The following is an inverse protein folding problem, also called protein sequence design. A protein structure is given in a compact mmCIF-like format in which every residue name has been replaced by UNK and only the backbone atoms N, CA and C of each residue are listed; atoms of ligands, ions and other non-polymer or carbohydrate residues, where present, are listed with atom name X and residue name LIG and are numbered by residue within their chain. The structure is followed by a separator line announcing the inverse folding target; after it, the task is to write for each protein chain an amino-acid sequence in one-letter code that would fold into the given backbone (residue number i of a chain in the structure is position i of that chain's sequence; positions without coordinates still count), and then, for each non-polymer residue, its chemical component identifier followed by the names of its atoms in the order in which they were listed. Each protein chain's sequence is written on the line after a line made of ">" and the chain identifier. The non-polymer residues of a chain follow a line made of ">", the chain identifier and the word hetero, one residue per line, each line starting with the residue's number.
data_IF_497646204774
#
_entry.id   IF_497646204774
#
_cell.length_a   1.000
_cell.length_b   1.000
_cell.length_c   1.000
_cell.angle_alpha   90.00
_cell.angle_beta   90.00
_cell.angle_gamma   90.00
#
_symmetry.space_group_name_H-M   'P 1'
#
loop_
_entity.id
_entity.type
_entity.pdbx_description
1 polymer ?
#
# COMPACT_ATOMS: atom_id res chain seq x y z
N UNK A 1 -26.12 2.90 10.46
CA UNK A 1 -25.53 4.52 9.95
C UNK A 1 -23.93 5.09 10.07
N UNK A 2 -23.51 5.23 10.77
CA UNK A 2 -22.18 5.83 11.73
C UNK A 2 -21.16 4.94 10.73
N UNK A 3 -21.03 3.90 10.92
CA UNK A 3 -19.83 2.88 10.33
C UNK A 3 -19.90 2.83 9.08
N UNK A 4 -21.24 2.88 8.03
CA UNK A 4 -21.19 2.97 6.78
C UNK A 4 -20.55 4.42 6.02
N UNK A 5 -21.17 5.22 7.02
CA UNK A 5 -20.53 6.99 6.53
C UNK A 5 -18.90 6.26 6.40
N UNK A 6 -18.44 5.91 7.69
CA UNK A 6 -17.17 5.86 8.27
C UNK A 6 -16.38 5.27 6.75
N UNK A 7 -16.93 3.90 6.28
CA UNK A 7 -17.04 3.52 5.08
C UNK A 7 -16.79 3.60 3.95
N UNK A 8 -17.67 4.77 3.88
CA UNK A 8 -18.16 5.60 2.70
C UNK A 8 -16.59 6.89 2.80
N UNK A 9 -16.52 7.40 3.61
CA UNK A 9 -15.64 8.63 3.63
C UNK A 9 -14.36 7.71 3.70
N UNK A 10 -13.82 6.51 4.14
CA UNK A 10 -12.66 6.02 4.14
C UNK A 10 -12.27 5.99 2.61
N UNK A 11 -13.31 5.25 1.97
CA UNK A 11 -12.94 4.90 0.30
C UNK A 11 -12.89 6.28 -0.56
N UNK A 12 -14.03 7.58 -0.27
CA UNK A 12 -13.80 8.53 -1.08
C UNK A 12 -12.63 9.72 -0.32
N UNK A 13 -12.19 9.79 1.06
CA UNK A 13 -11.45 10.61 1.13
C UNK A 13 -10.16 10.38 1.60
N UNK A 14 -9.85 9.04 1.84
CA UNK A 14 -8.69 9.37 2.40
C UNK A 14 -7.48 9.40 1.72
N UNK A 15 -7.71 9.68 0.08
CA UNK A 15 -6.00 10.07 -0.88
C UNK A 15 -6.50 10.94 -1.30
N UNK A 16 -8.40 11.86 -1.37
CA UNK A 16 -8.44 12.99 -2.12
C UNK A 16 -8.25 14.30 -1.32
N UNK A 17 -8.13 14.18 0.08
CA UNK A 17 -8.10 15.73 0.44
C UNK A 17 -6.86 15.31 0.92
N UNK A 18 -6.31 16.41 1.30
CA UNK A 18 -5.04 16.78 2.13
C UNK A 18 -5.19 15.86 3.79
N UNK A 19 -6.17 15.91 4.47
CA UNK A 19 -6.38 15.61 5.55
C UNK A 19 -6.39 13.95 5.62
N UNK A 20 -6.31 13.49 4.11
CA UNK A 20 -6.45 12.04 4.46
C UNK A 20 -7.38 11.05 4.78
N UNK A 21 -7.13 10.43 6.11
CA UNK A 21 -7.76 9.58 6.64
C UNK A 21 -8.40 9.84 7.70
N UNK A 22 -8.37 11.54 8.04
CA UNK A 22 -8.58 12.19 9.09
C UNK A 22 -10.11 12.45 9.80
N UNK A 23 -11.52 12.24 8.49
CA UNK A 23 -12.84 11.94 8.50
C UNK A 23 -13.19 10.67 8.59
N UNK A 24 -12.26 9.52 7.92
CA UNK A 24 -12.40 8.05 8.67
C UNK A 24 -11.94 7.97 9.89
N UNK A 25 -11.15 8.72 10.47
CA UNK A 25 -10.73 8.60 11.59
C UNK A 25 -11.73 9.04 12.96
N UNK A 26 -12.20 10.33 12.57
CA UNK A 26 -13.34 10.86 13.26
C UNK A 26 -14.00 9.90 13.50
N UNK A 27 -14.73 9.18 11.95
CA UNK A 27 -16.32 8.67 12.60
C UNK A 27 -15.59 7.33 13.08
N UNK A 28 -14.48 6.75 13.23
CA UNK A 28 -14.08 5.32 14.25
C UNK A 28 -13.84 5.88 15.43
N UNK A 29 -13.15 6.75 15.84
CA UNK A 29 -13.27 6.98 16.69
C UNK A 29 -14.74 7.15 17.71
N UNK A 30 -15.43 8.16 17.52
CA UNK A 30 -16.73 8.63 18.05
C UNK A 30 -18.01 7.02 17.93
N UNK A 31 -17.77 6.81 16.95
CA UNK A 31 -18.64 5.79 16.66
C UNK A 31 -18.05 4.72 17.95
N UNK A 32 -17.14 4.18 17.93
CA UNK A 32 -16.27 3.01 18.93
C UNK A 32 -16.57 3.75 20.26
N UNK A 33 -16.52 5.17 20.47
CA UNK A 33 -16.98 5.25 22.08
C UNK A 33 -18.46 5.63 22.26
N UNK A 34 -19.28 5.74 20.96
CA UNK A 34 -20.80 5.66 21.48
C UNK A 34 -20.78 4.14 21.64
N UNK A 35 -20.12 3.30 20.72
CA UNK A 35 -21.12 2.09 20.52
C UNK A 35 -19.92 1.30 21.70
N UNK A 36 -19.03 1.47 22.74
CA UNK A 36 -18.08 0.62 23.12
C UNK A 36 -18.59 -0.41 24.13
N UNK A 37 -19.42 -0.50 24.52
CA UNK A 37 -20.23 -1.98 25.52
C UNK A 37 -20.76 -2.90 24.13
N UNK A 38 -21.02 -2.69 23.10
CA UNK A 38 -20.84 -3.40 21.88
C UNK A 38 -19.80 -3.95 21.74
N UNK A 39 -18.58 -3.33 21.54
CA UNK A 39 -17.52 -3.75 21.05
C UNK A 39 -16.48 -4.58 21.64
N UNK A 40 -16.87 -4.10 23.37
CA UNK A 40 -16.11 -4.95 24.31
C UNK A 40 -17.13 -6.46 23.80
N UNK A 41 -18.25 -6.41 24.37
CA UNK A 41 -19.04 -7.75 23.98
C UNK A 41 -18.49 -8.65 22.78
N UNK A 42 -18.54 -7.95 21.66
CA UNK A 42 -18.04 -8.91 20.06
C UNK A 42 -16.16 -9.16 20.04
N UNK A 43 -15.63 -8.36 21.17
CA UNK A 43 -14.61 -8.63 20.99
C UNK A 43 -14.07 -9.99 21.85
N UNK A 44 -14.90 -10.39 22.05
CA UNK A 44 -14.75 -12.16 23.06
C UNK A 44 -15.07 -13.17 21.79
N UNK A 45 -16.12 -12.89 20.62
CA UNK A 45 -16.27 -13.70 19.59
C UNK A 45 -15.13 -14.15 18.72
N UNK A 46 -14.31 -12.63 18.06
CA UNK A 46 -13.36 -12.92 17.32
C UNK A 46 -11.97 -12.89 18.32
N UNK A 47 -11.76 -13.32 19.54
CA UNK A 47 -10.53 -13.22 20.15
C UNK A 47 -9.50 -13.67 19.76
N UNK A 48 -9.58 -14.61 18.74
CA UNK A 48 -8.35 -15.25 18.13
C UNK A 48 -7.77 -14.48 17.23
N UNK A 49 -8.32 -14.14 16.23
CA UNK A 49 -7.77 -13.26 15.05
C UNK A 49 -7.53 -12.15 15.63
N UNK A 50 -8.16 -11.27 16.32
CA UNK A 50 -8.19 -10.07 17.47
C UNK A 50 -6.57 -9.91 18.08
N UNK A 51 -6.51 -11.10 18.67
CA UNK A 51 -5.43 -10.93 19.80
C UNK A 51 -4.13 -11.12 18.44
N UNK A 52 -3.76 -12.57 17.37
CA UNK A 52 -3.21 -12.01 16.29
C UNK A 52 -2.83 -10.87 15.81
N UNK A 53 -3.55 -9.61 15.54
CA UNK A 53 -2.99 -9.04 14.67
C UNK A 53 -3.16 -7.81 15.27
N UNK A 54 -3.15 -7.25 16.80
CA UNK A 54 -3.00 -7.04 18.39
C UNK A 54 -1.36 -7.67 18.37
N UNK A 55 -1.46 -8.46 18.40
CA UNK A 55 0.43 -8.42 18.89
C UNK A 55 0.88 -8.08 17.83
N UNK A 56 0.84 -8.64 16.18
CA UNK A 56 1.46 -8.13 15.64
C UNK A 56 2.07 -6.68 15.86
N UNK A 57 0.86 -5.86 15.61
CA UNK A 57 0.62 -3.96 15.55
C UNK A 57 1.36 -4.06 17.10
N UNK A 58 2.21 -4.36 17.97
CA UNK A 58 2.23 -4.09 19.69
C UNK A 58 3.88 -4.95 18.97
N UNK A 59 4.00 -5.76 18.37
CA UNK A 59 5.70 -6.17 18.09
C UNK A 59 6.06 -4.81 17.19
N UNK A 60 5.52 -4.52 16.29
CA UNK A 60 5.83 -3.36 15.04
C UNK A 60 6.55 -2.20 16.35
N UNK A 61 5.51 -1.72 17.37
CA UNK A 61 5.43 -0.27 17.98
C UNK A 61 7.02 -1.24 18.86
N UNK A 62 6.83 -2.30 20.03
CA UNK A 62 8.03 -2.51 20.41
C UNK A 62 9.31 -2.52 19.45
N UNK A 63 9.39 -2.79 18.64
CA UNK A 63 10.81 -2.90 17.18
C UNK A 63 10.90 -1.34 17.50
N UNK A 64 10.06 -0.86 17.08
CA UNK A 64 10.14 1.00 16.77
C UNK A 64 10.86 1.54 18.10
N UNK A 65 9.81 1.16 19.01
CA UNK A 65 10.71 1.62 20.57
C UNK A 65 12.21 1.29 20.84
N UNK A 66 12.28 -0.14 20.36
CA UNK A 66 13.31 -0.38 20.88
C UNK A 66 14.86 0.24 19.90
N UNK A 67 14.31 0.18 18.46
CA UNK A 67 15.06 0.84 17.96
C UNK A 67 15.38 2.55 17.79
N UNK A 68 14.56 3.60 18.34
CA UNK A 68 14.62 4.80 18.93
C UNK A 68 15.61 4.70 20.40
N UNK A 69 15.36 4.22 21.32
CA UNK A 69 16.01 3.72 22.47
C UNK A 69 17.49 3.45 22.08
N UNK A 70 17.75 2.26 21.27
CA UNK A 70 19.36 1.87 20.66
C UNK A 70 19.93 2.85 19.88
N UNK A 71 19.50 3.60 19.22
CA UNK A 71 19.90 4.74 18.39
C UNK A 71 19.84 6.35 18.56
N UNK A 72 19.40 6.33 19.86
CA UNK A 72 18.49 7.56 20.52
C UNK A 72 18.24 8.76 19.51
N UNK A 73 16.89 8.65 18.95
CA UNK A 73 16.36 8.76 18.37
C UNK A 73 15.21 10.07 18.94
N UNK A 74 14.60 10.63 17.60
CA UNK A 74 13.84 11.12 18.49
C UNK A 74 11.71 10.70 17.95
N UNK A 75 11.16 10.69 19.30
CA UNK A 75 9.75 10.03 19.17
C UNK A 75 8.92 9.93 18.19
N UNK A 76 9.64 11.36 17.02
CA UNK A 76 8.52 11.54 15.87
C UNK A 76 7.85 10.46 14.75
N UNK A 77 9.34 9.55 14.80
CA UNK A 77 9.07 8.30 13.59
C UNK A 77 7.85 7.47 14.55
N UNK A 78 7.57 7.27 15.70
CA UNK A 78 6.68 6.31 15.86
C UNK A 78 5.42 6.69 15.90
N UNK A 79 4.92 7.90 15.53
CA UNK A 79 3.64 8.44 15.34
C UNK A 79 3.40 7.48 13.65
N UNK A 80 3.91 7.36 12.72
CA UNK A 80 3.85 6.58 11.58
C UNK A 80 3.40 4.82 11.86
N UNK A 81 4.38 4.45 13.03
CA UNK A 81 4.35 2.91 13.62
C UNK A 81 2.72 2.36 14.15
N UNK A 82 2.44 4.16 15.28
CA UNK A 82 1.02 3.63 15.94
C UNK A 82 -0.13 3.38 14.91
N UNK A 83 -0.30 3.67 13.55
CA UNK A 83 -0.96 3.56 12.56
C UNK A 83 -1.04 2.17 12.44
N UNK A 84 -0.59 1.16 13.21
CA UNK A 84 -1.24 -0.49 13.11
C UNK A 84 -1.49 -0.52 13.93
N UNK A 85 -2.07 0.01 15.03
CA UNK A 85 -3.26 -0.80 15.59
C UNK A 85 -4.41 -0.08 15.04
N UNK A 86 -4.81 0.79 13.59
CA UNK A 86 -5.58 0.67 13.12
C UNK A 86 -6.07 -0.80 12.40
N UNK A 87 -5.07 -1.59 12.69
CA UNK A 87 -5.69 -2.93 11.63
C UNK A 87 -6.57 -3.76 13.01
N UNK A 88 -5.56 -4.30 14.17
CA UNK A 88 -6.96 -4.49 14.94
C UNK A 88 -7.85 -3.85 15.24
N UNK A 89 -8.32 -2.59 15.32
CA UNK A 89 -9.08 -1.84 15.58
C UNK A 89 -10.23 -1.70 14.22
N UNK A 90 -9.94 -1.28 13.09
CA UNK A 90 -10.97 -1.55 12.28
C UNK A 90 -11.70 -2.83 11.79
N UNK A 91 -10.77 -4.08 12.51
CA UNK A 91 -11.38 -5.56 12.53
C UNK A 91 -12.61 -5.28 13.55
N UNK A 92 -12.45 -5.15 14.43
CA UNK A 92 -13.36 -5.07 15.92
C UNK A 92 -14.24 -4.47 14.82
N UNK A 93 -14.08 -2.99 14.82
CA UNK A 93 -15.43 -2.00 14.49
C UNK A 93 -16.78 -2.43 13.51
N UNK A 94 -15.72 -2.90 12.31
CA UNK A 94 -16.86 -3.65 11.07
C UNK A 94 -17.58 -4.93 11.78
N UNK A 95 -16.67 -5.60 12.64
CA UNK A 95 -17.12 -7.07 12.87
C UNK A 95 -18.82 -6.99 14.45
N UNK A 96 -18.25 -6.08 14.91
CA UNK A 96 -19.33 -5.27 15.91
C UNK A 96 -20.49 -4.27 15.56
N UNK A 97 -19.89 -3.18 14.74
CA UNK A 97 -21.54 -2.31 14.03
C UNK A 97 -21.67 -2.52 12.65
N UNK A 98 -21.50 -3.62 11.89
CA UNK A 98 -21.79 -4.67 11.06
C UNK A 98 -22.55 -3.77 9.56
N UNK A 99 -21.47 -2.83 9.61
CA UNK A 99 -21.42 -1.95 8.29
C UNK A 99 -21.96 -2.68 6.78
N UNK A 100 -22.80 -1.88 5.93
CA UNK A 100 -22.90 -3.29 4.55
C UNK A 100 -21.61 -2.74 3.73
N UNK A 101 -20.73 -3.94 3.22
CA UNK A 101 -19.93 -3.89 2.24
C UNK A 101 -19.74 -2.83 1.08
N UNK A 102 -21.22 -2.65 0.67
CA UNK A 102 -21.52 -1.55 -0.60
C UNK A 102 -21.04 -0.13 -0.40
N UNK A 103 -20.99 0.59 0.90
CA UNK A 103 -20.43 1.63 1.63
C UNK A 103 -18.81 1.79 0.84
N UNK A 104 -18.53 0.48 1.47
CA UNK A 104 -16.69 0.48 1.07
C UNK A 104 -16.59 0.31 -0.44
N UNK A 105 -17.42 0.11 -1.10
CA UNK A 105 -17.30 -0.30 -2.49
C UNK A 105 -17.60 0.92 -3.11
N UNK A 106 -18.64 1.57 -2.79
CA UNK A 106 -18.96 2.97 -3.57
C UNK A 106 -17.88 3.91 -3.12
N UNK A 107 -17.74 4.04 -1.80
CA UNK A 107 -16.62 4.73 -1.20
C UNK A 107 -15.43 4.78 -2.27
N UNK A 108 -14.70 3.55 -2.33
CA UNK A 108 -13.35 3.49 -3.13
C UNK A 108 -13.82 4.07 -4.71
N UNK A 109 -14.96 3.27 -5.29
CA UNK A 109 -14.97 4.04 -6.86
C UNK A 109 -15.42 5.50 -6.46
N UNK A 110 -15.82 6.63 -5.43
CA UNK A 110 -15.87 8.02 -5.30
C UNK A 110 -14.14 7.99 -5.32
N UNK A 111 -13.65 7.33 -4.15
CA UNK A 111 -11.71 8.08 -4.29
C UNK A 111 -11.00 7.93 -5.56
N UNK A 112 -11.29 6.56 -6.67
CA UNK A 112 -10.75 6.57 -7.62
C UNK A 112 -10.90 8.05 -8.61
N UNK A 113 -12.84 7.73 -8.82
CA UNK A 113 -12.69 9.29 -9.73
C UNK A 113 -12.66 10.25 -8.88
N UNK A 114 -11.99 10.73 -7.68
CA UNK A 114 -12.14 11.82 -6.93
C UNK A 114 -10.46 12.12 -7.31
N UNK A 115 -9.86 11.19 -7.55
CA UNK A 115 -8.16 11.34 -7.42
C UNK A 115 -8.25 11.59 -8.78
N UNK A 116 -8.69 10.96 -10.07
CA UNK A 116 -8.90 11.07 -11.09
C UNK A 116 -9.22 12.57 -11.62
N UNK A 117 -10.28 13.16 -11.35
CA UNK A 117 -10.21 14.45 -11.23
C UNK A 117 -8.73 15.44 -10.51
N UNK A 118 -8.92 15.34 -9.24
CA UNK A 118 -7.60 15.84 -8.48
C UNK A 118 -6.44 15.64 -10.12
N UNK A 119 -6.07 14.64 -10.41
CA UNK A 119 -4.86 14.37 -11.24
C UNK A 119 -4.77 15.20 -12.65
N UNK A 120 -5.86 14.99 -13.12
CA UNK A 120 -6.17 16.07 -14.34
C UNK A 120 -6.00 17.38 -14.01
N UNK A 121 -6.61 17.85 -12.63
CA UNK A 121 -6.21 19.54 -12.52
C UNK A 121 -5.20 19.25 -12.53
N UNK A 122 -4.51 18.97 -11.89
CA UNK A 122 -2.95 19.16 -11.22
C UNK A 122 -1.89 19.52 -13.24
N UNK A 123 -2.13 18.19 -13.72
CA UNK A 123 -1.29 18.14 -15.10
C UNK A 123 -2.09 19.53 -15.39
N UNK A 124 -3.61 19.65 -15.94
CA UNK A 124 -3.99 20.91 -16.48
C UNK A 124 -3.57 22.12 -16.08
N UNK A 125 -3.03 22.32 -14.56
CA UNK A 125 -2.63 23.76 -13.88
C UNK A 125 -0.87 23.48 -14.14
N UNK A 126 -0.46 22.47 -15.00
CA UNK A 126 1.05 22.46 -15.70
C UNK A 126 1.78 22.01 -15.00
N UNK A 127 1.41 21.28 -14.01
CA UNK A 127 2.32 20.24 -13.23
C UNK A 127 2.72 19.26 -13.89
N UNK A 128 4.22 19.17 -13.88
CA UNK A 128 4.88 18.02 -14.77
C UNK A 128 4.16 16.26 -14.55
N UNK A 129 4.04 16.39 -13.58
CA UNK A 129 3.29 14.75 -13.21
C UNK A 129 2.34 15.12 -11.52
N UNK A 130 1.45 13.84 -12.08
CA UNK A 130 0.57 14.22 -10.80
C UNK A 130 0.79 13.82 -9.44
N UNK A 131 0.53 14.42 -8.44
CA UNK A 131 1.28 13.77 -7.20
C UNK A 131 0.52 14.01 -6.15
N UNK A 132 -0.82 14.84 -6.19
CA UNK A 132 -2.10 14.74 -5.01
C UNK A 132 -1.44 15.59 -4.18
N UNK A 133 -1.65 15.28 -2.69
CA UNK A 133 -0.95 15.92 -2.02
C UNK A 133 -0.28 15.61 -1.14
N UNK A 134 0.87 14.91 -2.21
CA UNK A 134 2.55 14.32 -1.76
C UNK A 134 3.26 13.64 -2.82
N UNK A 135 3.19 12.24 -2.53
CA UNK A 135 3.93 11.75 -3.36
C UNK A 135 3.50 10.47 -4.56
N UNK A 136 3.81 11.13 -6.28
CA UNK A 136 2.90 10.50 -7.22
C UNK A 136 3.05 9.35 -7.09
N UNK A 137 3.98 8.17 -6.61
CA UNK A 137 3.79 7.28 -6.85
C UNK A 137 2.91 6.52 -5.66
N UNK A 138 2.77 7.33 -4.08
CA UNK A 138 2.11 6.34 -3.33
C UNK A 138 0.61 7.10 -3.67
N UNK A 139 0.20 8.05 -4.75
CA UNK A 139 -0.95 8.16 -4.95
C UNK A 139 -1.42 7.23 -5.96
N UNK A 140 -0.44 6.50 -6.95
CA UNK A 140 -0.85 5.71 -8.10
C UNK A 140 -0.69 4.42 -7.10
N UNK A 141 -0.46 3.90 -6.13
CA UNK A 141 -0.56 2.60 -5.52
C UNK A 141 -1.75 2.65 -4.71
N UNK A 142 -1.85 3.61 -4.57
CA UNK A 142 -3.12 3.79 -3.37
C UNK A 142 -4.49 3.67 -4.04
N UNK A 143 -4.72 4.93 -5.25
CA UNK A 143 -5.59 4.24 -6.29
C UNK A 143 -5.63 2.91 -7.01
N UNK A 144 -4.72 2.38 -6.97
CA UNK A 144 -4.46 0.77 -7.34
C UNK A 144 -5.37 0.40 -6.45
N UNK A 145 -5.16 0.12 -4.84
CA UNK A 145 -5.81 -0.44 -3.88
C UNK A 145 -7.28 -0.07 -3.81
N UNK A 146 -7.51 1.36 -3.89
CA UNK A 146 -9.37 1.29 -3.99
C UNK A 146 -9.40 0.57 -5.47
N UNK A 147 -8.81 0.50 -6.25
CA UNK A 147 -9.37 -0.16 -7.82
C UNK A 147 -9.38 -1.46 -7.32
N UNK A 148 -8.77 -2.26 -6.33
CA UNK A 148 -8.75 -3.40 -5.84
C UNK A 148 -10.26 -3.58 -4.95
N UNK A 149 -10.31 -2.73 -4.21
CA UNK A 149 -11.45 -2.62 -3.60
C UNK A 149 -12.87 -3.08 -4.46
N UNK A 150 -12.61 -1.73 -5.71
CA UNK A 150 -13.76 -2.29 -6.36
C UNK A 150 -14.06 -2.89 -6.79
N UNK A 151 -12.92 -3.96 -7.75
CA UNK A 151 -13.17 -5.23 -8.38
C UNK A 151 -13.55 -6.37 -7.93
N UNK A 152 -12.53 -6.76 -6.68
CA UNK A 152 -12.90 -7.81 -5.88
C UNK A 152 -14.27 -8.04 -4.96
N UNK A 153 -14.64 -6.38 -4.10
CA UNK A 153 -15.39 -6.31 -3.53
C UNK A 153 -16.85 -6.16 -3.94
N UNK A 154 -17.17 -6.09 -5.26
CA UNK A 154 -18.41 -6.00 -6.41
C UNK A 154 -18.88 -6.45 -6.27
N UNK A 155 -20.33 -5.97 -6.33
CA UNK A 155 -21.83 -6.40 -6.12
C UNK A 155 -22.01 -7.63 -7.31
N UNK A 156 -22.56 -8.75 -6.88
CA UNK A 156 -23.39 -9.83 -8.20
C UNK A 156 -23.89 -9.16 -9.30
N UNK A 157 -23.48 -9.77 -10.66
CA UNK A 157 -23.67 -8.48 -12.04
C UNK A 157 -23.41 -7.49 -12.01
N UNK A 158 -22.74 -6.64 -11.60
CA UNK A 158 -22.01 -5.18 -11.46
C UNK A 158 -21.05 -5.20 -12.00
N UNK A 159 -20.28 -5.17 -13.44
CA UNK A 159 -19.26 -5.12 -14.22
C UNK A 159 -18.85 -3.87 -14.81
N UNK A 160 -19.84 -2.97 -15.30
CA UNK A 160 -19.77 -1.08 -15.53
C UNK A 160 -18.85 -0.89 -14.44
N UNK A 161 -19.00 -0.39 -13.55
CA UNK A 161 -18.13 0.48 -12.49
C UNK A 161 -16.70 -0.41 -12.05
N UNK A 162 -16.63 -1.83 -11.78
CA UNK A 162 -15.07 -1.94 -12.23
C UNK A 162 -14.41 -1.41 -13.56
N UNK A 163 -14.75 -1.81 -14.84
CA UNK A 163 -14.22 -1.24 -15.95
C UNK A 163 -13.72 -0.15 -16.02
N UNK A 164 -15.09 0.75 -15.71
CA UNK A 164 -15.07 2.38 -15.23
C UNK A 164 -13.53 2.69 -14.27
N UNK A 165 -13.74 2.25 -13.45
CA UNK A 165 -12.49 2.42 -12.57
C UNK A 165 -11.15 1.64 -12.51
N UNK A 166 -11.11 0.51 -13.13
CA UNK A 166 -9.76 0.25 -13.91
C UNK A 166 -9.76 1.18 -14.76
N UNK A 167 -10.36 1.55 -15.81
CA UNK A 167 -9.38 2.60 -16.82
C UNK A 167 -9.66 4.32 -16.71
N UNK A 168 -10.08 4.48 -15.18
CA UNK A 168 -9.41 5.57 -14.44
C UNK A 168 -8.47 5.54 -13.54
N UNK A 169 -8.19 4.30 -12.87
CA UNK A 169 -6.92 3.80 -12.70
C UNK A 169 -6.06 4.01 -13.34
N UNK A 170 -6.10 3.55 -14.35
CA UNK A 170 -5.05 3.44 -15.58
C UNK A 170 -4.30 4.59 -15.80
N UNK A 171 -5.19 5.70 -16.02
CA UNK A 171 -5.08 6.76 -16.78
C UNK A 171 -4.31 8.00 -15.53
N UNK A 172 -4.77 7.66 -14.00
CA UNK A 172 -4.05 8.00 -12.92
C UNK A 172 -2.86 7.53 -13.02
N UNK A 173 -2.40 6.46 -13.34
CA UNK A 173 -1.08 5.92 -13.53
C UNK A 173 -0.17 6.63 -14.48
N UNK A 174 -0.83 6.85 -15.57
CA UNK A 174 -0.26 7.48 -16.60
C UNK A 174 -0.04 9.16 -16.73
N UNK A 175 -0.75 9.60 -15.25
CA UNK A 175 -0.80 11.08 -15.04
C UNK A 175 0.43 11.12 -14.26
N UNK A 176 0.40 10.36 -13.04
CA UNK A 176 1.56 10.03 -12.06
C UNK A 176 2.68 10.20 -12.77
N UNK A 177 3.04 9.49 -13.69
CA UNK A 177 4.33 8.66 -14.38
C UNK A 177 4.40 7.34 -12.97
N UNK A 178 3.81 6.60 -12.32
CA UNK A 178 4.55 6.08 -11.51
C UNK A 178 4.03 4.22 -12.20
N UNK A 179 5.37 4.05 -13.23
CA UNK A 179 5.29 2.91 -13.93
C UNK A 179 5.08 1.59 -12.73
N UNK A 180 5.91 1.52 -11.57
CA UNK A 180 5.96 0.30 -10.82
C UNK A 180 4.61 0.10 -10.04
N UNK A 181 3.78 0.75 -10.15
CA UNK A 181 1.74 -0.14 -10.29
C UNK A 181 1.86 -0.33 -11.23
N UNK A 182 2.42 -0.78 -12.34
CA UNK A 182 2.18 -1.12 -13.42
C UNK A 182 2.01 -3.21 -13.75
N UNK A 183 2.87 -3.95 -12.49
CA UNK A 183 2.94 -5.15 -11.88
C UNK A 183 1.84 -5.40 -11.10
N UNK A 184 1.53 -4.78 -9.94
CA UNK A 184 0.11 -4.56 -9.21
C UNK A 184 -1.06 -4.81 -9.91
N UNK A 185 -1.01 -4.00 -11.19
CA UNK A 185 -2.31 -3.36 -12.36
C UNK A 185 -2.54 -4.88 -12.89
N UNK A 186 -1.08 -5.76 -13.37
CA UNK A 186 -0.94 -7.12 -14.26
C UNK A 186 -1.47 -7.88 -13.26
N UNK A 187 -0.85 -8.02 -11.99
CA UNK A 187 -1.75 -9.48 -11.22
C UNK A 187 -2.93 -9.11 -10.96
N UNK A 188 -3.22 -7.82 -10.77
CA UNK A 188 -4.67 -7.89 -10.73
C UNK A 188 -6.15 -8.10 -11.80
N UNK A 189 -5.46 -7.73 -12.76
CA UNK A 189 -6.04 -8.03 -14.03
C UNK A 189 -6.29 -9.52 -14.49
N UNK A 190 -4.70 -9.87 -14.09
CA UNK A 190 -4.66 -11.42 -14.35
C UNK A 190 -5.25 -12.30 -13.77
N UNK A 191 -5.58 -12.21 -11.86
CA UNK A 191 -6.72 -12.67 -11.16
C UNK A 191 -8.28 -12.37 -11.47
N UNK A 192 -8.46 -11.21 -12.23
CA UNK A 192 -9.48 -10.86 -12.07
C UNK A 192 -10.29 -12.10 -13.88
N UNK A 193 -9.52 -12.23 -14.51
CA UNK A 193 -9.13 -13.07 -15.99
C UNK A 193 -9.62 -14.39 -15.64
N UNK A 194 -8.97 -14.85 -14.21
CA UNK A 194 -9.13 -16.16 -13.42
C UNK A 194 -10.41 -16.37 -13.13
N UNK A 195 -10.92 -15.43 -12.65
CA UNK A 195 -12.20 -14.81 -11.53
C UNK A 195 -13.39 -15.55 -12.44
N UNK A 196 -13.68 -14.91 -13.63
CA UNK A 196 -14.76 -14.52 -14.43
C UNK A 196 -14.35 -16.31 -15.17
N UNK A 197 -15.75 -16.41 -15.26
CA UNK A 197 -15.95 -17.75 -16.21
C UNK A 197 -16.55 -17.65 -17.46
N UNK A 198 -17.15 -16.55 -18.22
CA UNK A 198 -17.29 -15.64 -19.25
C UNK A 198 -15.43 -15.79 -20.30
N UNK A 199 -14.92 -15.39 -19.08
CA UNK A 199 -13.85 -15.10 -20.00
C UNK A 199 -13.38 -16.21 -20.75
N UNK A 200 -13.40 -16.25 -22.33
CA UNK A 200 -13.13 -17.64 -22.83
C UNK A 200 -11.31 -17.49 -22.77
N UNK A 201 -10.65 -18.37 -23.04
CA UNK A 201 -9.32 -18.69 -23.21
C UNK A 201 -8.16 -17.80 -23.89
N UNK A 202 -9.17 -17.20 -25.31
CA UNK A 202 -8.86 -15.95 -26.09
C UNK A 202 -8.80 -15.01 -25.29
N UNK A 203 -9.89 -14.45 -24.49
CA UNK A 203 -9.90 -13.52 -23.74
C UNK A 203 -8.45 -13.10 -23.01
N UNK A 204 -8.85 -14.24 -21.59
CA UNK A 204 -7.27 -14.41 -20.78
C UNK A 204 -6.01 -14.03 -21.45
N UNK A 205 -6.03 -14.71 -22.73
CA UNK A 205 -4.80 -14.42 -23.55
C UNK A 205 -4.46 -13.28 -23.63
N UNK A 206 -5.21 -12.55 -24.56
CA UNK A 206 -5.81 -11.24 -24.72
C UNK A 206 -5.13 -9.99 -24.16
N UNK A 207 -5.84 -10.13 -22.56
CA UNK A 207 -5.49 -9.67 -21.49
C UNK A 207 -4.00 -9.87 -21.21
N UNK A 208 -3.50 -10.89 -21.11
CA UNK A 208 -1.84 -11.05 -20.85
C UNK A 208 -1.10 -10.35 -21.80
N UNK A 209 -2.10 -10.58 -23.12
CA UNK A 209 -0.43 -9.85 -24.38
C UNK A 209 -1.08 -8.33 -24.13
N UNK A 210 -2.31 -7.84 -24.23
CA UNK A 210 -2.03 -6.67 -23.80
C UNK A 210 -1.42 -6.15 -22.94
N UNK A 211 -1.22 -6.63 -21.85
CA UNK A 211 0.19 -6.74 -20.54
C UNK A 211 1.18 -6.35 -20.50
N UNK A 212 1.42 -8.03 -21.45
CA UNK A 212 3.49 -8.25 -22.01
C UNK A 212 3.19 -6.91 -22.88
N UNK A 213 2.09 -6.42 -23.93
CA UNK A 213 2.45 -5.42 -24.88
C UNK A 213 2.45 -3.70 -24.37
N UNK A 214 1.61 -3.97 -23.51
CA UNK A 214 1.78 -2.42 -22.64
C UNK A 214 2.75 -2.42 -21.82
N UNK A 215 3.10 -3.24 -21.35
CA UNK A 215 4.26 -3.34 -20.43
C UNK A 215 5.43 -3.45 -21.53
N UNK A 216 5.26 -3.71 -22.59
CA UNK A 216 6.47 -3.38 -23.34
C UNK A 216 6.71 -2.34 -24.32
N UNK A 217 5.52 -1.52 -24.42
CA UNK A 217 5.08 -0.12 -24.80
C UNK A 217 5.68 0.72 -24.48
N UNK A 218 5.47 0.52 -22.71
CA UNK A 218 5.78 1.28 -22.18
C UNK A 218 7.11 1.87 -21.40
N UNK A 219 8.12 0.45 -21.59
CA UNK A 219 9.43 0.49 -21.70
C UNK A 219 10.03 0.99 -23.05
N UNK A 220 9.56 0.91 -24.33
CA UNK A 220 10.52 1.05 -25.60
C UNK A 220 9.97 2.37 -25.95
N UNK A 221 8.49 3.26 -25.59
CA UNK A 221 8.21 4.26 -25.72
C UNK A 221 9.01 5.39 -25.51
N UNK A 222 9.96 5.04 -24.67
CA UNK A 222 11.16 6.15 -23.88
C UNK A 222 12.28 5.97 -24.59
N UNK A 223 12.99 6.71 -25.53
CA UNK A 223 14.42 6.61 -25.62
C UNK A 223 15.81 6.22 -24.69
N UNK A 224 15.33 6.32 -23.05
CA UNK A 224 16.18 6.40 -22.24
C UNK A 224 16.02 4.92 -21.56
N UNK A 225 15.17 4.07 -22.39
CA UNK A 225 15.39 2.69 -21.92
C UNK A 225 15.70 1.54 -22.99
N UNK A 226 16.24 1.98 -24.42
CA UNK A 226 17.08 1.26 -25.49
C UNK A 226 18.31 1.35 -25.06
N UNK A 227 18.99 2.24 -24.58
CA UNK A 227 20.49 2.63 -24.17
C UNK A 227 21.02 2.24 -23.54
N UNK A 228 20.19 1.80 -22.50
CA UNK A 228 20.83 1.30 -20.78
C UNK A 228 21.29 0.03 -20.43
N UNK A 229 22.57 -0.19 -21.44
CA UNK A 229 23.68 -1.03 -21.28
C UNK A 229 24.77 -0.50 -21.63
N UNK A 230 24.81 1.13 -21.54
CA UNK A 230 25.73 1.69 -21.76
C UNK A 230 26.69 1.98 -20.72
N UNK A 231 27.88 2.39 -20.27
CA UNK A 231 28.62 2.92 -19.27
C UNK A 231 28.76 4.32 -18.59
N UNK A 232 28.00 5.04 -19.93
CA UNK A 232 27.85 6.24 -20.35
C UNK A 232 26.68 7.58 -19.45
N UNK A 233 25.50 6.65 -19.28
CA UNK A 233 24.23 7.37 -18.84
C UNK A 233 24.71 7.26 -17.28
N UNK A 234 25.41 6.83 -16.57
CA UNK A 234 25.96 6.44 -15.55
C UNK A 234 25.82 8.02 -14.71
N UNK A 235 27.20 8.70 -15.91
CA UNK A 235 27.24 10.19 -15.60
C UNK A 235 26.35 11.51 -15.86
N UNK A 236 25.35 10.98 -16.81
CA UNK A 236 24.16 11.80 -16.94
C UNK A 236 22.87 11.71 -15.85
N UNK A 237 22.85 10.11 -15.59
CA UNK A 237 21.85 10.16 -14.37
C UNK A 237 22.49 10.96 -12.93
N UNK A 238 23.53 11.09 -12.47
CA UNK A 238 24.02 11.80 -11.61
C UNK A 238 24.09 12.93 -11.72
N UNK A 239 24.49 13.59 -12.83
CA UNK A 239 23.42 15.17 -13.51
C UNK A 239 22.09 15.19 -12.96
N UNK A 240 20.64 14.22 -13.26
CA UNK A 240 19.80 14.14 -12.86
C UNK A 240 19.17 13.97 -11.17
N UNK A 241 20.18 13.41 -11.08
CA UNK A 241 20.06 13.73 -9.17
C UNK A 241 20.81 14.87 -8.96
N UNK A 242 21.90 15.04 -9.24
CA UNK A 242 21.86 16.86 -8.79
C UNK A 242 20.90 17.64 -8.81
N UNK A 243 19.94 17.79 -10.18
CA UNK A 243 19.25 18.62 -10.40
C UNK A 243 17.63 17.99 -9.56
N UNK A 244 17.60 17.31 -9.12
CA UNK A 244 16.57 16.82 -8.09
C UNK A 244 15.91 15.88 -8.81
N UNK A 245 15.88 15.13 -9.44
CA UNK A 245 14.80 14.19 -9.91
C UNK A 245 15.28 12.67 -10.10
N UNK A 246 14.66 12.87 -8.51
CA UNK A 246 15.96 11.48 -7.83
C UNK A 246 14.48 10.30 -7.58
N UNK A 247 13.13 10.44 -7.36
CA UNK A 247 12.35 9.61 -8.06
C UNK A 247 12.29 9.11 -9.39
N UNK A 248 12.51 9.20 -10.60
CA UNK A 248 12.78 8.31 -11.79
C UNK A 248 13.85 8.24 -12.31
N UNK A 249 14.80 8.28 -11.63
CA UNK A 249 16.89 7.68 -11.87
C UNK A 249 16.62 6.11 -11.72
N UNK A 250 16.82 5.64 -12.44
CA UNK A 250 17.05 3.56 -12.52
C UNK A 250 18.28 3.65 -11.00
N UNK A 251 19.00 4.31 -11.52
CA UNK A 251 20.33 4.34 -11.17
C UNK A 251 20.60 4.78 -9.78
N UNK A 252 19.28 5.89 -9.14
CA UNK A 252 19.32 6.48 -7.97
C UNK A 252 18.95 5.23 -6.80
N UNK A 253 17.93 4.29 -7.45
CA UNK A 253 17.06 3.41 -6.96
C UNK A 253 18.15 2.11 -6.70
N UNK A 254 18.98 1.74 -7.81
CA UNK A 254 19.99 0.93 -7.46
C UNK A 254 21.04 0.99 -6.69
N UNK A 255 21.70 2.68 -6.58
CA UNK A 255 22.58 2.73 -5.71
C UNK A 255 21.91 2.70 -4.15
N UNK A 256 20.41 3.15 -4.11
CA UNK A 256 19.68 3.20 -2.72
C UNK A 256 19.86 1.42 -1.94
N UNK A 257 19.33 0.60 -2.59
CA UNK A 257 19.50 -0.80 -2.45
C UNK A 257 20.67 -1.10 -2.49
N UNK A 258 21.95 -0.76 -2.70
CA UNK A 258 23.21 -1.17 -2.27
C UNK A 258 23.68 -0.41 -1.57
N UNK A 259 23.43 0.34 -0.95
CA UNK A 259 23.46 1.00 0.33
C UNK A 259 23.23 0.50 1.69
N UNK A 260 21.42 0.24 1.54
CA UNK A 260 20.74 -0.55 2.31
C UNK A 260 21.13 -2.17 2.32
N UNK A 261 21.82 -2.82 1.35
CA UNK A 261 22.60 -4.28 1.50
C UNK A 261 23.55 -4.16 2.53
N UNK A 262 24.80 -3.17 2.26
CA UNK A 262 25.62 -2.41 2.72
C UNK A 262 25.16 -2.54 4.13
N UNK A 263 24.52 -1.63 4.35
CA UNK A 263 23.87 -1.52 5.65
C UNK A 263 23.57 -2.07 6.28
N UNK A 264 22.52 -3.23 5.98
CA UNK A 264 22.47 -4.40 6.80
C UNK A 264 23.34 -5.28 7.24
N UNK A 265 24.11 -5.30 6.38
CA UNK A 265 25.70 -6.59 6.54
C UNK A 265 26.63 -5.79 7.65
N UNK A 266 26.40 -4.58 7.72
CA UNK A 266 27.33 -4.02 8.76
C UNK A 266 26.53 -3.82 9.94
N UNK A 267 25.13 -4.00 9.77
CA UNK A 267 24.53 -3.42 11.57
C UNK A 267 23.52 -4.30 11.32
N UNK A 268 23.10 -6.17 10.81
CA UNK A 268 22.57 -7.16 10.93
C UNK A 268 21.20 -7.01 11.99
N UNK A 269 21.92 -6.89 13.16
CA UNK A 269 20.55 -6.61 14.58
C UNK A 269 19.76 -5.46 14.58
N UNK A 270 20.86 -4.29 14.74
CA UNK A 270 19.72 -3.25 15.53
C UNK A 270 19.04 -2.10 13.75
N UNK A 271 20.25 -1.99 12.74
CA UNK A 271 20.25 -1.18 11.35
C UNK A 271 21.02 0.08 11.74
N UNK A 272 20.55 1.12 11.41
CA UNK A 272 20.93 2.53 11.40
C UNK A 272 19.86 3.37 12.32
N UNK A 273 18.63 2.60 12.40
CA UNK A 273 17.79 3.56 13.30
C UNK A 273 16.32 3.39 12.29
N UNK A 274 15.36 3.04 13.26
CA UNK A 274 14.27 3.38 12.09
C UNK A 274 13.74 4.93 11.71
N UNK A 275 13.23 4.76 10.63
CA UNK A 275 12.98 5.95 9.93
C UNK A 275 14.06 7.18 9.13
N UNK A 276 15.20 6.72 9.69
CA UNK A 276 16.85 7.25 9.42
C UNK A 276 17.61 6.55 8.50
N UNK A 277 17.00 6.42 7.50
CA UNK A 277 17.96 5.94 5.97
C UNK A 277 18.74 6.69 5.70
N UNK A 278 18.59 7.92 5.79
CA UNK A 278 19.81 9.18 5.56
C UNK A 278 20.81 8.64 5.83
N UNK A 279 21.16 8.26 7.20
CA UNK A 279 22.32 7.99 8.20
C UNK A 279 23.13 6.46 7.54
N UNK A 280 21.77 5.67 6.82
CA UNK A 280 22.87 4.80 5.81
C UNK A 280 23.37 5.43 4.79
N UNK A 281 22.63 6.45 4.21
CA UNK A 281 23.76 7.15 3.15
C UNK A 281 25.08 7.61 3.48
N UNK A 282 25.32 7.79 4.70
CA UNK A 282 26.62 8.11 5.22
C UNK A 282 27.85 7.32 5.03
N UNK A 283 27.44 6.45 4.79
CA UNK A 283 28.44 5.37 3.95
C UNK A 283 28.91 5.34 2.56
N UNK A 284 27.96 5.94 2.53
CA UNK A 284 28.83 6.73 0.74
C UNK A 284 29.99 7.83 1.28
N UNK A 285 30.96 7.45 0.76
CA UNK A 285 32.33 8.47 1.13
C UNK A 285 32.09 9.96 0.23
N UNK A 286 31.58 10.26 -0.39
CA UNK A 286 30.86 11.70 -0.84
C UNK A 286 30.00 12.23 0.07
N UNK A 287 29.62 11.46 0.87
CA UNK A 287 27.98 12.20 1.56
C UNK A 287 29.00 11.99 3.19
N UNK A 288 29.94 12.07 3.52
CA UNK A 288 30.99 11.95 4.53
C UNK A 288 31.93 13.85 4.44
N UNK A 289 31.71 14.44 3.14
CA UNK A 289 32.77 15.17 2.53
C UNK A 289 32.39 16.68 2.76
N UNK A 290 31.13 16.35 3.95
CA UNK A 290 30.37 17.69 3.93
C UNK A 290 29.39 18.96 3.27
N UNK A 291 30.35 18.11 1.65
CA UNK A 291 29.66 18.44 0.48
C UNK A 291 28.25 18.45 0.21
N UNK A 292 26.93 19.41 0.38
CA UNK A 292 25.90 19.14 0.04
C UNK A 292 25.14 18.64 -1.35
N UNK A 293 25.00 17.40 -1.03
CA UNK A 293 24.14 16.65 -2.49
C UNK A 293 23.56 15.93 -2.57
N UNK A 294 22.05 16.68 -2.66
CA UNK A 294 20.44 15.94 -2.93
C UNK A 294 20.52 14.38 -2.34
N UNK A 295 21.53 13.49 -3.52
CA UNK A 295 21.89 12.08 -3.15
C UNK A 295 22.11 12.39 -1.97
N UNK A 296 22.88 12.80 -1.06
CA UNK A 296 23.21 12.29 0.45
C UNK A 296 22.31 12.74 1.82
N UNK A 297 20.80 13.08 0.92
CA UNK A 297 19.72 13.88 1.68
C UNK A 297 18.61 12.36 1.60
N UNK A 298 18.47 11.17 0.75
CA UNK A 298 17.67 10.39 0.62
C UNK A 298 17.27 9.70 1.44
N UNK A 299 16.05 9.92 1.97
CA UNK A 299 15.65 9.45 3.40
C UNK A 299 14.96 7.95 3.41
N UNK A 300 14.73 7.30 2.34
CA UNK A 300 14.38 6.03 1.40
C UNK A 300 15.12 5.22 1.03
N UNK A 301 15.16 3.55 1.36
CA UNK A 301 15.32 3.07 0.32
C UNK A 301 14.59 2.60 -0.93
N UNK A 302 13.03 2.87 -1.03
CA UNK A 302 12.23 2.81 -2.09
C UNK A 302 12.31 1.33 -2.33
N UNK A 303 12.13 0.49 -1.40
CA UNK A 303 11.87 -0.69 -0.86
C UNK A 303 11.38 -0.60 0.39
N UNK A 304 10.40 -1.80 0.56
CA UNK A 304 10.45 -2.14 2.01
C UNK A 304 10.76 -2.93 2.41
N UNK A 305 11.20 -4.10 1.99
CA UNK A 305 12.52 -4.94 2.80
C UNK A 305 13.71 -4.39 2.88
N UNK A 306 14.45 -3.58 1.70
CA UNK A 306 15.97 -2.79 1.48
C UNK A 306 15.60 -1.32 3.28
N UNK A 307 14.47 -1.08 2.99
CA UNK A 307 14.55 0.06 4.43
C UNK A 307 14.39 -0.45 5.83
N UNK A 308 13.56 -1.28 5.91
CA UNK A 308 13.53 -1.97 7.23
C UNK A 308 14.36 -3.06 7.41
N UNK A 309 14.94 -3.55 6.29
CA UNK A 309 16.58 -4.34 6.93
C UNK A 309 17.71 -3.16 7.00
N UNK A 310 17.60 -2.06 6.44
CA UNK A 310 18.61 -1.75 6.55
C UNK A 310 18.47 -0.68 8.24
N UNK A 311 17.57 -0.17 8.41
CA UNK A 311 16.61 0.72 9.18
C UNK A 311 16.72 -0.09 10.80
N UNK A 312 16.45 -1.75 11.02
CA UNK A 312 16.42 -1.80 11.82
C UNK A 312 16.51 -3.55 12.09
N UNK A 313 17.11 -3.91 10.81
CA UNK A 313 18.36 -5.09 10.55
C UNK A 313 16.98 -6.40 10.53
N UNK A 314 17.52 -7.61 10.91
CA UNK A 314 16.44 -9.14 10.63
C UNK A 314 15.51 -9.01 11.46
N UNK A 315 15.63 -7.82 12.96
CA UNK A 315 14.24 -7.91 13.25
C UNK A 315 13.10 -7.24 12.43
N UNK A 316 13.74 -5.82 12.03
CA UNK A 316 12.72 -4.97 11.09
C UNK A 316 12.45 -5.79 9.57
N UNK A 317 13.27 -6.96 9.02
CA UNK A 317 12.58 -7.70 8.28
C UNK A 317 12.09 -8.62 8.50
N UNK A 318 11.68 -9.81 9.40
CA UNK A 318 10.82 -10.64 10.32
C UNK A 318 9.75 -9.78 10.56
N UNK A 319 9.62 -8.56 11.06
CA UNK A 319 8.33 -7.62 11.38
C UNK A 319 7.84 -7.23 10.06
N UNK A 320 8.53 -6.67 9.27
CA UNK A 320 7.77 -6.33 7.46
C UNK A 320 6.99 -7.84 6.90
N UNK A 321 8.16 -8.88 7.14
CA UNK A 321 7.32 -10.29 6.68
C UNK A 321 5.90 -10.52 7.32
N UNK A 322 5.86 -10.09 8.40
CA UNK A 322 4.77 -10.64 9.28
C UNK A 322 3.68 -9.85 9.07
N UNK A 323 3.63 -8.47 8.89
CA UNK A 323 2.84 -7.64 8.52
C UNK A 323 2.14 -7.95 7.12
N UNK A 324 2.94 -8.64 6.52
CA UNK A 324 2.49 -9.33 5.00
C UNK A 324 1.67 -10.73 5.13
N UNK A 325 2.13 -11.55 5.45
CA UNK A 325 2.24 -12.82 6.11
C UNK A 325 1.25 -12.98 6.69
N UNK A 326 0.90 -12.27 8.11
CA UNK A 326 -0.04 -12.96 8.69
C UNK A 326 -1.57 -12.29 8.45
N UNK A 327 -1.75 -11.24 7.79
CA UNK A 327 -3.39 -11.02 7.32
C UNK A 327 -3.53 -11.47 6.11
N UNK A 328 -2.66 -11.98 5.41
CA UNK A 328 -2.90 -12.82 4.11
C UNK A 328 -2.89 -14.23 4.67
N UNK A 329 -2.26 -14.60 5.55
CA UNK A 329 -2.76 -16.11 6.23
C UNK A 329 -4.53 -15.95 6.98
N UNK A 330 -4.23 -15.50 7.44
CA UNK A 330 -5.69 -15.09 8.17
C UNK A 330 -6.61 -14.62 7.04
N UNK A 331 -6.52 -14.35 5.82
CA UNK A 331 -7.76 -13.44 4.78
C UNK A 331 -7.83 -14.80 4.12
N UNK A 332 -6.76 -15.98 4.01
CA UNK A 332 -6.58 -17.12 2.95
C UNK A 332 -7.30 -17.84 3.65
N UNK A 333 -7.32 -18.26 5.04
CA UNK A 333 -8.15 -18.93 6.02
C UNK A 333 -9.21 -18.92 5.94
N UNK A 334 -9.79 -17.36 5.95
CA UNK A 334 -11.55 -16.87 5.93
C UNK A 334 -11.76 -17.09 4.34
N UNK A 335 -11.29 -16.98 3.40
CA UNK A 335 -11.91 -16.96 2.23
C UNK A 335 -12.10 -18.98 1.81
N UNK A 336 -10.99 -19.65 2.28
CA UNK A 336 -11.25 -21.21 2.28
C UNK A 336 -12.47 -20.96 3.28
N UNK A 337 -12.41 -20.77 4.22
CA UNK A 337 -14.35 -20.64 5.09
C UNK A 337 -15.30 -20.49 4.56
N UNK A 338 -15.16 -19.41 4.08
CA UNK A 338 -16.60 -18.93 3.11
C UNK A 338 -17.44 -19.70 2.15
N UNK A 339 -16.68 -20.62 2.23
CA UNK A 339 -16.74 -21.71 0.60
C UNK A 339 -17.28 -21.09 -0.65
N UNK A 340 -16.51 -20.31 -0.86
CA UNK A 340 -17.15 -18.93 -2.28
C UNK A 340 -15.87 -20.05 -2.91
N UNK A 341 -17.15 -20.42 -4.54
CA UNK A 341 -16.74 -20.64 -5.73
C UNK A 341 -15.59 -19.85 -6.67
N UNK A 342 -15.93 -18.64 -5.98
CA UNK A 342 -15.21 -17.69 -6.81
C UNK A 342 -14.12 -16.63 -6.39
N UNK A 343 -13.44 -16.27 -6.88
CA UNK A 343 -12.64 -15.50 -6.15
C UNK A 343 -12.72 -13.86 -6.13
N UNK A 344 -13.80 -14.02 -5.24
CA UNK A 344 -14.45 -12.32 -4.88
C UNK A 344 -15.12 -12.16 -3.45
N UNK A 345 -14.94 -11.12 -2.89
CA UNK A 345 -15.26 -10.80 -1.67
C UNK A 345 -14.50 -9.94 -0.46
N UNK A 346 -14.60 -10.10 0.47
CA UNK A 346 -13.72 -9.22 1.50
C UNK A 346 -12.56 -9.82 1.47
N UNK A 347 -12.47 -11.42 1.63
CA UNK A 347 -11.62 -12.17 2.35
C UNK A 347 -10.53 -12.32 0.56
N UNK A 348 -11.02 -11.90 -0.72
CA UNK A 348 -10.57 -11.87 -2.02
C UNK A 348 -9.86 -10.74 -1.81
N UNK A 349 -10.25 -9.73 -1.74
CA UNK A 349 -10.02 -7.77 -1.52
C UNK A 349 -8.64 -7.73 -0.72
N UNK A 350 -9.10 -8.31 0.29
CA UNK A 350 -7.78 -8.55 1.43
C UNK A 350 -6.31 -8.95 1.15
N UNK A 351 -6.57 -10.26 0.42
CA UNK A 351 -5.89 -10.86 -0.36
C UNK A 351 -5.07 -9.98 -1.24
N UNK A 352 -5.61 -9.03 -2.37
CA UNK A 352 -5.17 -8.58 -3.40
C UNK A 352 -4.89 -7.36 -2.57
N UNK A 353 -5.02 -6.64 -1.92
CA UNK A 353 -4.52 -5.45 -1.23
C UNK A 353 -3.06 -5.95 -1.05
N UNK A 354 -3.17 -7.01 0.02
CA UNK A 354 -1.90 -7.19 0.22
C UNK A 354 -0.88 -7.61 -0.75
N UNK A 355 -1.11 -8.24 -1.56
CA UNK A 355 0.05 -8.64 -2.28
C UNK A 355 0.25 -7.49 -3.15
N UNK A 356 -0.80 -6.84 -3.29
CA UNK A 356 -0.44 -5.15 -4.16
C UNK A 356 0.74 -4.51 -3.16
N UNK A 357 0.56 -4.41 -2.12
CA UNK A 357 1.43 -4.07 -1.19
C UNK A 357 2.59 -4.31 -1.78
N UNK A 358 2.70 -5.81 -1.24
CA UNK A 358 3.92 -6.67 -1.86
C UNK A 358 4.91 -5.85 -2.90
N UNK A 359 3.96 -5.49 -4.16
CA UNK A 359 4.16 -5.25 -5.66
C UNK A 359 5.14 -3.80 -5.29
N UNK A 360 4.16 -3.22 -4.93
CA UNK A 360 4.30 -1.39 -4.82
C UNK A 360 5.77 -1.54 -3.84
N UNK A 361 5.55 -2.25 -2.69
CA UNK A 361 6.88 -2.25 -1.85
C UNK A 361 8.06 -2.64 -2.50
N UNK A 362 7.97 -3.32 -3.62
CA UNK A 362 9.53 -3.53 -4.10
C UNK A 362 9.86 -2.75 -5.34
N UNK A 363 9.35 -1.56 -5.11
CA UNK A 363 9.59 0.00 -5.81
C UNK A 363 9.36 0.97 -5.22
N UNK A 364 8.62 1.28 -3.61
CA UNK A 364 8.87 2.19 -2.99
C UNK A 364 8.57 1.78 -1.50
N UNK A 365 9.06 2.49 -0.50
CA UNK A 365 9.01 2.18 0.50
C UNK A 365 7.35 2.59 1.22
N UNK A 366 6.83 1.52 0.87
CA UNK A 366 5.27 1.85 1.26
C UNK A 366 5.28 2.57 3.05
N UNK A 367 5.97 1.35 3.81
CA UNK A 367 5.12 1.71 5.41
C UNK A 367 6.06 2.97 5.25
N UNK A 368 7.06 3.67 4.74
CA UNK A 368 7.93 4.94 5.55
C UNK A 368 6.57 6.17 5.52
N UNK A 369 5.49 5.73 4.10
CA UNK A 369 4.70 7.13 4.27
C UNK A 369 3.35 7.01 4.76
N UNK A 370 3.49 7.79 5.87
CA UNK A 370 2.34 7.90 6.71
C UNK A 370 0.73 7.58 6.36
N UNK A 371 0.27 8.48 5.10
CA UNK A 371 -0.71 7.40 4.50
C UNK A 371 -1.30 6.42 4.28
N UNK A 372 0.00 5.95 3.47
CA UNK A 372 0.07 4.38 2.85
C UNK A 372 0.03 3.40 4.10
N UNK A 373 1.17 3.87 5.38
CA UNK A 373 0.24 2.70 6.05
C UNK A 373 -0.80 2.67 7.08
N UNK A 374 -1.65 3.84 7.19
CA UNK A 374 -2.84 4.21 7.94
C UNK A 374 -3.84 3.16 6.51
N UNK A 375 -3.40 3.21 5.71
CA UNK A 375 -4.23 2.91 4.35
C UNK A 375 -4.43 1.66 4.41
N UNK A 376 -3.50 0.59 4.26
CA UNK A 376 -2.95 -0.65 4.52
C UNK A 376 -3.76 -1.36 6.27
N UNK A 377 -3.45 -0.57 6.98
CA UNK A 377 -3.74 -1.33 8.30
C UNK A 377 -5.53 -0.78 8.67
N UNK A 378 -6.11 0.28 7.99
CA UNK A 378 -7.59 -0.09 7.70
C UNK A 378 -8.33 -0.89 6.78
N UNK A 379 -7.74 -0.61 5.53
CA UNK A 379 -8.00 -1.39 3.98
C UNK A 379 -8.41 -2.98 4.57
N UNK A 380 -7.15 -3.52 5.04
CA UNK A 380 -6.93 -4.78 5.46
C UNK A 380 -7.81 -4.85 6.69
N UNK A 381 -7.96 -4.45 7.27
CA UNK A 381 -8.65 -4.85 8.93
C UNK A 381 -10.51 -4.73 8.55
N UNK A 382 -10.71 -3.89 7.55
CA UNK A 382 -11.93 -3.74 6.93
C UNK A 382 -12.11 -5.16 6.36
N UNK A 383 -11.57 -5.68 5.58
CA UNK A 383 -11.90 -6.50 4.65
C UNK A 383 -11.79 -7.96 5.59
N UNK A 384 -10.49 -7.96 6.68
CA UNK A 384 -10.53 -9.38 7.59
C UNK A 384 -12.22 -9.19 8.72
N UNK A 385 -12.32 -8.06 9.07
CA UNK A 385 -13.45 -7.77 9.51
C UNK A 385 -15.13 -8.27 8.93
N UNK A 386 -14.96 -7.52 7.73
CA UNK A 386 -15.92 -8.39 6.63
C UNK A 386 -16.46 -9.54 6.68
N UNK A 387 -14.96 -10.06 6.23
CA UNK A 387 -15.07 -11.70 5.95
C UNK A 387 -15.07 -13.01 7.01
N UNK A 388 -14.87 -11.90 8.02
CA UNK A 388 -15.42 -12.44 9.45
C UNK A 388 -16.75 -12.96 9.50
N UNK A 389 -17.22 -11.68 9.56
CA UNK A 389 -18.94 -11.60 9.38
C UNK A 389 -19.37 -12.26 8.46
N UNK A 390 -19.22 -12.71 6.80
CA UNK A 390 -19.36 -13.74 6.28
C UNK A 390 -19.16 -14.83 6.67
N UNK A 391 -17.96 -15.65 7.19
CA UNK A 391 -17.79 -16.98 7.70
C UNK A 391 -19.05 -17.35 8.64
N UNK A 392 -19.25 -15.94 9.93
CA UNK A 392 -20.19 -16.15 11.22
C UNK A 392 -21.40 -16.40 10.57
N UNK A 393 -21.97 -15.68 9.37
CA UNK A 393 -23.27 -15.96 9.12
C UNK A 393 -23.73 -17.02 8.39
N UNK A 394 -22.31 -17.63 7.48
CA UNK A 394 -22.65 -19.18 6.84
C UNK A 394 -22.90 -19.78 8.43
N UNK A 395 -22.17 -20.04 9.35
CA UNK A 395 -22.41 -20.75 10.56
C UNK A 395 -23.97 -21.45 10.95
N UNK A 396 -24.56 -19.92 11.32
CA UNK A 396 -25.61 -19.87 11.44
C UNK A 396 -26.67 -20.10 10.61
N UNK A 397 -26.43 -20.60 9.33
CA UNK A 397 -27.49 -21.04 8.17
C UNK A 397 -27.21 -22.88 8.29
#
# INVERSE_FOLDING_TARGET
>A
MGAEIGLLLFGALAITLPAGLAPFGLVLTTTSLLCFDQLRRTASEIAVPLRILFVLALGVLVLSALSIMVTHLELRDLDSRTRFLLLPWSVLWVYALRPRQQWFWGGAALGVFGVLLLAVVQIWRGDTRAEGWGNAIVLADLTMALAIVVVFARPKGCWLLPSLVLLACGVVIVLSGSRGVLLAMAVVLFMLALSVRWASLRVRLLLLAGLVLGGSTLAWGVPQLTEQMRLIELKADMHRLESGDSDSSTGARLERLQVAYATFLSKPLTGVGIGHFDRAMTLLPVCRSGVWLARCHLRHAHNDLAEWAATQGVPGLLVILAIYGVPFALLLRLYWASGRKRFHGPAATGMMLVVAYILCGMTQSMFAHQVSTSFYAVAVGLCIGLALREVSAQRSL
#
